data_IF_569825201103
#
_entry.id   IF_569825201103
#
_cell.length_a   1.000
_cell.length_b   1.000
_cell.length_c   1.000
_cell.angle_alpha   90.00
_cell.angle_beta   90.00
_cell.angle_gamma   90.00
#
_symmetry.space_group_name_H-M   'P 1'
#
loop_
_entity.id
_entity.type
_entity.pdbx_description
1 polymer ?
#
# COMPACT_ATOMS: atom_id res chain seq x y z
N UNK A 1 20.42 -31.42 5.28
CA UNK A 1 20.22 -30.45 6.38
C UNK A 1 20.11 -30.11 7.49
N UNK A 2 20.01 -31.42 8.58
CA UNK A 2 19.71 -31.33 9.87
C UNK A 2 21.59 -31.71 10.39
N UNK A 3 22.01 -32.66 9.64
CA UNK A 3 23.67 -32.97 9.76
C UNK A 3 24.11 -31.60 9.10
N UNK A 4 24.23 -30.52 8.34
CA UNK A 4 24.96 -29.70 8.05
C UNK A 4 24.47 -28.58 9.13
N UNK A 5 23.32 -28.35 9.98
CA UNK A 5 23.34 -27.76 11.09
C UNK A 5 23.60 -27.98 12.28
N UNK A 6 24.25 -29.16 12.75
CA UNK A 6 24.93 -29.79 13.73
C UNK A 6 26.34 -29.45 13.75
N UNK A 7 26.99 -29.77 12.49
CA UNK A 7 27.90 -29.61 11.93
C UNK A 7 28.55 -27.70 12.30
N UNK A 8 26.97 -27.27 12.00
CA UNK A 8 27.56 -25.79 12.08
C UNK A 8 27.41 -25.46 13.49
N UNK A 9 26.42 -25.96 14.07
CA UNK A 9 26.42 -25.25 15.87
C UNK A 9 27.70 -25.47 16.60
N UNK A 10 28.58 -27.43 16.24
CA UNK A 10 30.04 -27.40 17.06
C UNK A 10 30.90 -26.21 16.53
N UNK A 11 31.17 -26.24 15.13
CA UNK A 11 32.14 -24.48 14.94
C UNK A 11 31.65 -23.98 15.84
N UNK A 12 30.16 -22.93 16.13
CA UNK A 12 29.93 -21.54 16.98
C UNK A 12 30.69 -22.01 18.56
N UNK A 13 30.11 -23.37 18.87
CA UNK A 13 30.31 -23.98 20.20
C UNK A 13 31.69 -23.70 20.49
N UNK A 14 32.66 -23.86 19.32
CA UNK A 14 34.02 -24.02 19.57
C UNK A 14 34.57 -22.50 19.19
N UNK A 15 34.29 -21.79 18.91
CA UNK A 15 34.10 -20.09 18.49
C UNK A 15 33.47 -19.35 19.98
N UNK A 16 33.00 -20.26 20.55
CA UNK A 16 32.22 -19.82 21.88
C UNK A 16 33.18 -19.47 23.13
N UNK A 17 33.73 -21.04 22.52
CA UNK A 17 35.07 -21.56 23.79
C UNK A 17 36.25 -20.65 23.31
N UNK A 18 36.52 -20.29 22.43
CA UNK A 18 37.63 -19.55 22.07
C UNK A 18 37.51 -18.50 22.51
N UNK A 19 36.95 -17.22 22.71
CA UNK A 19 36.67 -15.69 23.04
C UNK A 19 36.10 -15.49 21.26
N UNK A 20 34.78 -15.49 21.35
CA UNK A 20 34.52 -14.72 20.29
C UNK A 20 35.05 -13.22 20.19
N UNK A 21 35.51 -12.86 18.95
CA UNK A 21 35.49 -11.12 19.27
C UNK A 21 34.61 -10.32 18.67
N UNK A 22 33.32 -10.99 18.10
CA UNK A 22 31.98 -10.46 18.94
C UNK A 22 31.07 -10.90 19.37
N UNK A 23 30.89 -11.39 20.34
CA UNK A 23 29.99 -11.75 21.39
C UNK A 23 28.60 -11.68 21.07
N UNK A 24 28.18 -10.51 20.57
CA UNK A 24 27.02 -9.77 20.43
C UNK A 24 26.65 -10.65 18.85
N UNK A 25 27.31 -10.50 18.20
CA UNK A 25 27.03 -11.53 16.78
C UNK A 25 27.27 -12.94 16.39
N UNK A 26 27.78 -13.27 17.81
CA UNK A 26 27.85 -15.15 17.87
C UNK A 26 26.27 -15.55 19.20
N UNK A 27 25.89 -14.56 19.74
CA UNK A 27 24.64 -14.33 20.71
C UNK A 27 23.15 -14.50 19.51
N UNK A 28 23.80 -13.75 18.68
CA UNK A 28 22.65 -13.27 17.52
C UNK A 28 22.47 -14.60 16.47
N UNK A 29 23.83 -15.08 16.21
CA UNK A 29 23.87 -16.15 15.57
C UNK A 29 22.90 -17.65 16.25
N UNK A 30 23.85 -17.99 17.32
CA UNK A 30 23.25 -18.94 18.32
C UNK A 30 22.00 -18.77 17.98
N UNK A 31 21.32 -17.35 18.87
CA UNK A 31 19.65 -18.06 19.01
C UNK A 31 18.98 -17.93 17.84
N UNK A 32 19.61 -17.11 16.36
CA UNK A 32 18.71 -17.40 15.01
C UNK A 32 18.73 -18.93 14.75
N UNK A 33 20.11 -19.71 14.99
CA UNK A 33 20.04 -21.24 14.30
C UNK A 33 19.38 -21.81 15.31
N UNK A 34 19.37 -21.85 16.54
CA UNK A 34 18.59 -22.61 17.43
C UNK A 34 17.06 -22.30 17.14
N UNK A 35 16.47 -21.49 17.01
CA UNK A 35 15.31 -21.11 16.37
C UNK A 35 15.23 -21.82 14.99
N UNK A 36 15.94 -22.03 14.03
CA UNK A 36 16.21 -22.75 12.64
C UNK A 36 15.83 -24.55 13.18
N UNK A 37 16.77 -24.83 13.75
CA UNK A 37 16.77 -26.56 14.79
C UNK A 37 15.24 -26.69 15.32
N UNK A 38 14.68 -25.53 16.17
CA UNK A 38 13.23 -26.01 16.90
C UNK A 38 12.21 -25.78 15.54
N UNK A 39 12.10 -24.63 15.25
CA UNK A 39 11.17 -24.93 14.24
C UNK A 39 11.61 -25.97 13.00
N UNK A 40 12.22 -26.35 12.77
CA UNK A 40 12.87 -27.48 11.81
C UNK A 40 12.15 -28.95 12.49
N UNK A 41 12.69 -29.29 13.90
CA UNK A 41 12.07 -30.72 14.75
C UNK A 41 10.87 -30.33 14.97
N UNK A 42 10.17 -29.43 15.38
CA UNK A 42 8.69 -28.94 15.18
C UNK A 42 7.96 -29.42 14.19
N UNK A 43 8.32 -29.04 13.01
CA UNK A 43 7.36 -29.60 11.55
C UNK A 43 7.85 -31.08 11.60
N UNK A 44 9.01 -31.86 12.45
CA UNK A 44 9.61 -33.17 12.29
C UNK A 44 8.46 -33.77 13.35
N UNK A 45 8.21 -33.28 14.02
CA UNK A 45 7.41 -33.86 15.25
C UNK A 45 5.72 -34.17 15.40
N UNK A 46 4.72 -33.19 14.75
CA UNK A 46 3.90 -32.82 14.28
C UNK A 46 3.45 -33.94 13.02
N UNK A 47 4.23 -35.00 12.76
CA UNK A 47 4.24 -35.61 11.96
C UNK A 47 3.25 -35.44 10.54
N UNK A 48 2.59 -34.06 10.35
CA UNK A 48 3.00 -33.69 8.86
C UNK A 48 3.90 -33.74 7.51
N UNK A 49 3.29 -34.87 7.14
CA UNK A 49 4.71 -34.90 5.63
C UNK A 49 5.37 -33.49 5.01
N UNK A 50 6.31 -32.82 5.28
CA UNK A 50 6.60 -31.89 4.84
C UNK A 50 6.79 -32.20 3.01
N UNK A 51 6.29 -33.34 2.59
CA UNK A 51 5.95 -33.07 1.54
C UNK A 51 4.23 -32.87 1.07
N UNK A 52 3.35 -32.59 1.74
CA UNK A 52 2.32 -31.67 1.72
C UNK A 52 2.51 -30.09 1.74
N UNK A 53 3.66 -29.77 2.39
CA UNK A 53 3.96 -28.23 1.71
C UNK A 53 4.59 -28.60 0.57
N UNK A 54 3.96 -27.33 -0.21
CA UNK A 54 4.75 -27.54 -1.91
C UNK A 54 6.18 -26.98 -1.87
N UNK A 55 6.67 -27.47 -2.31
CA UNK A 55 8.13 -27.80 -2.04
C UNK A 55 8.92 -26.61 -2.97
N UNK A 56 8.55 -25.32 -2.65
CA UNK A 56 9.19 -24.67 -3.11
C UNK A 56 11.10 -25.05 -3.11
N UNK A 57 11.47 -25.51 -3.70
CA UNK A 57 12.78 -26.21 -4.16
C UNK A 57 13.62 -24.24 -4.75
N UNK A 58 13.70 -23.57 -3.80
CA UNK A 58 14.50 -22.08 -3.73
C UNK A 58 16.03 -22.91 -5.06
N UNK A 59 16.08 -22.74 -5.81
CA UNK A 59 17.34 -22.97 -6.15
C UNK A 59 18.16 -21.83 -5.69
N UNK A 60 19.83 -22.55 -5.56
CA UNK A 60 20.68 -21.97 -4.71
C UNK A 60 21.12 -20.39 -5.31
N UNK A 61 21.11 -19.62 -6.40
CA UNK A 61 21.17 -18.63 -7.40
C UNK A 61 19.77 -17.73 -6.89
N UNK A 62 18.41 -17.92 -6.27
CA UNK A 62 17.43 -17.36 -5.78
C UNK A 62 17.56 -17.28 -4.11
N UNK A 63 18.31 -17.89 -3.25
CA UNK A 63 18.68 -17.81 -2.18
C UNK A 63 19.58 -16.48 -2.05
N UNK A 64 20.83 -16.27 -3.28
CA UNK A 64 21.69 -15.30 -3.49
C UNK A 64 20.80 -13.55 -3.63
N UNK A 65 19.43 -13.94 -4.06
CA UNK A 65 19.11 -12.86 -4.82
C UNK A 65 17.96 -11.93 -3.99
N UNK A 66 17.52 -13.17 -3.20
CA UNK A 66 16.83 -12.85 -1.81
C UNK A 66 17.68 -12.53 -1.00
N UNK A 67 18.63 -12.97 -0.51
CA UNK A 67 19.41 -12.19 0.79
C UNK A 67 19.47 -10.65 -0.27
N UNK A 68 20.09 -10.63 -1.02
CA UNK A 68 20.29 -9.43 -1.94
C UNK A 68 19.50 -8.06 -1.79
N UNK A 69 18.21 -9.29 -1.97
CA UNK A 69 16.80 -7.88 -1.63
C UNK A 69 16.61 -7.51 -0.01
N UNK A 70 16.60 -8.74 1.07
CA UNK A 70 16.77 -7.68 1.83
C UNK A 70 17.81 -7.12 2.64
N UNK A 71 19.04 -7.42 2.54
CA UNK A 71 20.27 -5.97 2.85
C UNK A 71 20.27 -5.42 2.01
N UNK A 72 19.91 -5.07 1.20
CA UNK A 72 19.75 -3.63 0.38
C UNK A 72 18.35 -3.19 0.25
N UNK A 73 17.81 -3.46 1.19
CA UNK A 73 16.22 -2.92 1.32
C UNK A 73 15.37 -2.06 0.11
N UNK A 74 15.22 -4.01 -0.86
CA UNK A 74 14.38 -3.47 -1.90
C UNK A 74 12.92 -3.87 -2.00
N UNK A 75 12.32 -2.87 -1.27
CA UNK A 75 11.17 -3.35 -1.09
C UNK A 75 10.36 -3.55 -1.84
N UNK A 76 10.40 -2.94 -3.20
CA UNK A 76 9.68 -3.16 -4.32
C UNK A 76 9.65 -4.37 -5.08
N UNK A 77 10.83 -5.15 -4.83
CA UNK A 77 10.94 -6.37 -4.89
C UNK A 77 10.29 -7.76 -3.93
N UNK A 78 11.14 -7.29 -2.94
CA UNK A 78 10.21 -7.77 -1.87
C UNK A 78 8.89 -8.08 -1.77
N UNK A 79 8.14 -7.00 -2.49
CA UNK A 79 6.44 -6.82 -2.77
C UNK A 79 6.33 -7.91 -3.81
N UNK A 80 6.99 -7.26 -4.85
CA UNK A 80 6.35 -8.83 -5.86
C UNK A 80 7.20 -9.85 -5.70
N UNK A 81 7.64 -10.12 -4.79
CA UNK A 81 7.95 -12.02 -4.62
C UNK A 81 7.19 -12.39 -3.59
N UNK A 82 6.57 -11.26 -2.82
CA UNK A 82 5.26 -11.86 -1.79
C UNK A 82 4.07 -12.32 -2.63
N UNK A 83 3.95 -11.46 -3.67
CA UNK A 83 2.80 -11.11 -4.39
C UNK A 83 2.50 -12.86 -5.80
N UNK A 84 3.80 -13.05 -5.94
CA UNK A 84 3.92 -14.22 -7.06
C UNK A 84 4.27 -15.46 -6.43
N UNK A 85 4.65 -15.23 -4.75
CA UNK A 85 4.67 -16.62 -4.24
C UNK A 85 2.89 -16.79 -3.71
N UNK A 86 2.32 -15.68 -3.40
CA UNK A 86 1.05 -15.85 -2.82
C UNK A 86 0.25 -16.39 -4.19
N UNK A 87 0.49 -16.33 -5.70
CA UNK A 87 -0.12 -16.44 -6.58
C UNK A 87 -0.03 -18.24 -6.64
N UNK A 88 1.19 -18.32 -6.58
CA UNK A 88 1.39 -19.81 -6.93
C UNK A 88 1.38 -20.74 -5.32
N UNK A 89 0.18 -20.09 -4.72
CA UNK A 89 0.18 -20.50 -3.13
C UNK A 89 0.95 -21.27 -2.67
N UNK A 90 2.49 -20.90 -2.76
CA UNK A 90 3.48 -21.14 -2.00
C UNK A 90 3.81 -20.44 -0.92
N UNK A 91 4.46 -20.64 0.07
CA UNK A 91 5.18 -20.08 1.45
C UNK A 91 6.60 -19.65 1.39
N UNK A 92 7.30 -18.70 2.18
CA UNK A 92 8.30 -18.75 2.22
C UNK A 92 9.47 -19.92 2.47
N UNK A 93 10.60 -20.00 2.21
CA UNK A 93 11.29 -21.21 2.61
C UNK A 93 11.78 -20.98 4.38
N UNK A 94 11.73 -22.12 4.95
CA UNK A 94 12.10 -22.16 6.39
C UNK A 94 13.36 -21.24 6.62
N UNK A 95 14.47 -21.63 6.19
CA UNK A 95 15.68 -20.95 6.33
C UNK A 95 15.93 -19.21 5.72
N UNK A 96 14.61 -19.00 5.23
CA UNK A 96 14.55 -17.77 5.59
C UNK A 96 13.74 -16.45 6.29
N UNK A 97 12.73 -17.38 6.98
CA UNK A 97 11.34 -16.55 7.71
C UNK A 97 11.73 -16.39 8.69
N UNK A 98 13.37 -16.16 9.89
CA UNK A 98 13.74 -15.32 10.43
C UNK A 98 14.26 -14.07 9.87
N UNK A 99 15.20 -14.15 9.14
CA UNK A 99 15.25 -12.70 7.96
C UNK A 99 14.14 -11.89 7.79
N UNK A 100 13.24 -12.60 7.42
CA UNK A 100 11.68 -12.51 6.72
C UNK A 100 10.83 -11.24 8.05
N UNK A 101 11.07 -11.97 9.07
CA UNK A 101 10.44 -11.11 10.04
C UNK A 101 11.16 -10.79 10.46
N UNK A 102 12.47 -10.21 11.18
CA UNK A 102 13.11 -9.17 11.17
C UNK A 102 13.20 -7.95 10.49
N UNK A 103 12.93 -7.60 9.19
CA UNK A 103 12.56 -7.27 7.67
C UNK A 103 11.32 -6.70 8.18
N UNK A 104 10.45 -7.73 8.43
CA UNK A 104 9.18 -7.15 8.56
C UNK A 104 9.00 -6.26 9.86
N UNK A 105 9.23 -6.64 10.68
CA UNK A 105 9.74 -5.63 11.98
C UNK A 105 9.91 -4.17 11.95
N UNK A 106 11.24 -4.02 11.06
CA UNK A 106 11.53 -2.64 10.40
C UNK A 106 10.56 -2.17 9.48
N UNK A 107 9.85 -3.07 8.97
CA UNK A 107 9.04 -2.45 7.45
C UNK A 107 7.71 -2.83 7.71
N UNK A 108 6.75 -2.84 8.84
CA UNK A 108 5.66 -3.37 9.43
C UNK A 108 4.53 -2.95 7.86
N UNK A 109 4.73 -1.77 7.21
CA UNK A 109 4.33 -1.45 5.86
C UNK A 109 3.78 -2.86 4.71
N UNK A 110 4.88 -3.77 4.88
CA UNK A 110 5.28 -5.10 4.00
C UNK A 110 4.69 -6.26 4.58
N UNK A 111 3.92 -6.12 5.93
CA UNK A 111 3.76 -7.50 6.25
C UNK A 111 2.31 -7.76 6.14
N UNK A 112 1.21 -7.16 5.77
CA UNK A 112 0.04 -7.24 4.93
C UNK A 112 0.48 -8.15 3.49
N UNK A 113 1.21 -8.36 2.51
CA UNK A 113 2.36 -8.89 1.50
C UNK A 113 2.80 -9.98 1.83
N UNK A 114 3.38 -9.72 3.34
CA UNK A 114 4.44 -10.90 3.78
C UNK A 114 3.56 -11.96 4.24
N UNK A 115 2.58 -12.02 5.16
CA UNK A 115 2.26 -12.57 6.01
C UNK A 115 1.12 -13.79 5.56
N UNK A 116 0.18 -13.74 4.35
CA UNK A 116 -0.45 -14.99 3.74
C UNK A 116 0.44 -15.74 3.51
N UNK A 117 1.98 -15.59 3.08
CA UNK A 117 2.72 -16.61 2.62
C UNK A 117 3.98 -16.97 4.11
N UNK A 118 3.75 -16.68 4.69
CA UNK A 118 4.58 -17.05 6.30
C UNK A 118 4.52 -18.00 6.42
N UNK A 119 2.95 -19.22 6.35
CA UNK A 119 2.72 -20.56 6.28
C UNK A 119 2.75 -20.76 8.36
N UNK A 120 2.76 -21.92 8.16
CA UNK A 120 2.38 -22.41 9.42
C UNK A 120 3.97 -22.53 10.49
N UNK A 121 4.76 -22.85 9.82
CA UNK A 121 5.89 -22.42 10.05
C UNK A 121 6.48 -21.05 10.74
N UNK A 122 6.27 -20.02 9.55
CA UNK A 122 6.08 -18.67 10.21
C UNK A 122 5.34 -18.41 11.43
N UNK A 123 4.80 -18.57 11.31
CA UNK A 123 3.17 -18.33 12.48
C UNK A 123 3.82 -19.37 13.91
N UNK A 124 4.15 -20.42 13.64
CA UNK A 124 4.57 -21.12 14.78
C UNK A 124 6.11 -19.95 15.49
N UNK A 125 7.04 -19.48 15.01
CA UNK A 125 7.90 -18.30 14.69
C UNK A 125 7.46 -17.26 15.66
N UNK A 126 6.63 -16.86 14.84
CA UNK A 126 5.53 -15.20 15.77
C UNK A 126 5.53 -15.46 17.32
N UNK A 127 4.76 -16.89 17.22
CA UNK A 127 4.29 -17.39 18.95
C UNK A 127 5.62 -17.34 19.55
N UNK A 128 6.76 -18.02 19.21
CA UNK A 128 7.60 -17.86 19.93
C UNK A 128 8.59 -16.60 20.63
N UNK A 129 8.64 -15.90 19.82
CA UNK A 129 9.37 -14.59 19.74
C UNK A 129 8.86 -13.56 19.83
N UNK A 130 9.04 -12.78 21.33
CA UNK A 130 7.78 -11.45 21.31
C UNK A 130 7.71 -10.33 20.74
N UNK A 131 9.13 -10.08 19.64
CA UNK A 131 9.13 -9.04 18.76
C UNK A 131 8.80 -9.40 17.64
N UNK A 132 8.07 -10.54 17.21
CA UNK A 132 7.07 -10.83 16.23
C UNK A 132 5.79 -11.53 16.81
N UNK A 133 5.54 -11.08 17.82
CA UNK A 133 4.09 -11.38 18.20
C UNK A 133 3.17 -10.70 17.47
N UNK A 134 2.79 -9.51 17.35
CA UNK A 134 2.25 -8.88 16.54
C UNK A 134 1.56 -9.45 15.18
N UNK A 135 2.72 -10.18 14.51
CA UNK A 135 2.01 -10.96 13.31
C UNK A 135 1.88 -12.12 13.74
N UNK A 136 1.75 -12.87 15.21
CA UNK A 136 0.62 -13.80 15.75
C UNK A 136 -0.64 -13.86 15.37
N UNK A 137 -1.74 -14.20 14.68
CA UNK A 137 -3.00 -14.50 14.39
C UNK A 137 -3.90 -14.48 15.41
N UNK A 138 -3.27 -15.05 16.50
CA UNK A 138 -3.87 -15.30 18.00
C UNK A 138 -3.73 -14.24 18.71
N UNK A 139 -3.39 -13.13 18.34
CA UNK A 139 -3.02 -12.03 19.83
C UNK A 139 -3.79 -10.46 18.78
N UNK A 140 -4.29 -10.74 17.53
CA UNK A 140 -4.80 -9.49 16.63
C UNK A 140 -6.48 -9.36 17.49
N UNK A 141 -6.78 -9.77 18.59
CA UNK A 141 -8.02 -9.34 19.19
C UNK A 141 -8.12 -8.33 20.01
N UNK A 142 -6.68 -8.58 20.38
CA UNK A 142 -5.86 -7.23 21.67
C UNK A 142 -4.76 -6.69 21.09
N UNK A 143 -5.33 -5.70 19.87
CA UNK A 143 -3.80 -5.30 19.36
C UNK A 143 -3.32 -3.86 20.10
N UNK A 144 -4.05 -3.14 21.31
CA UNK A 144 -3.37 -2.44 22.40
C UNK A 144 -2.25 -2.72 22.76
N UNK A 145 -1.93 -4.46 23.24
CA UNK A 145 -0.63 -4.53 23.76
C UNK A 145 0.43 -4.12 23.22
N UNK A 146 0.59 -3.82 21.96
CA UNK A 146 1.34 -3.82 20.75
C UNK A 146 1.78 -2.08 21.07
N UNK A 147 2.91 -1.23 21.23
CA UNK A 147 3.38 -0.12 21.76
C UNK A 147 3.45 0.63 20.55
N UNK A 148 4.11 -0.11 19.39
CA UNK A 148 4.15 0.79 17.70
C UNK A 148 2.58 0.59 17.39
N UNK A 149 2.52 2.26 16.73
CA UNK A 149 1.19 2.23 16.34
C UNK A 149 1.42 1.53 14.79
N UNK A 150 1.93 1.10 13.82
CA UNK A 150 2.05 0.79 12.65
C UNK A 150 1.73 -0.28 12.87
N UNK A 151 2.49 -1.57 13.77
CA UNK A 151 2.57 -3.06 14.37
C UNK A 151 1.11 -3.10 14.63
N UNK A 152 0.65 -2.30 15.34
CA UNK A 152 -0.79 -2.09 16.19
C UNK A 152 -2.17 -1.88 14.89
N UNK A 153 -1.68 -0.86 14.15
CA UNK A 153 -2.90 -0.60 12.81
C UNK A 153 -2.28 -2.32 12.33
N UNK A 154 -1.98 -2.51 11.97
CA UNK A 154 -2.03 -4.10 11.09
C UNK A 154 -2.38 -4.65 11.62
N UNK A 155 -2.26 -5.30 12.96
CA UNK A 155 -3.09 -6.08 13.81
C UNK A 155 -4.67 -5.90 14.09
N UNK A 156 -5.28 -4.49 14.19
CA UNK A 156 -6.19 -4.50 13.86
C UNK A 156 -6.69 -4.60 12.74
N UNK A 157 -6.20 -4.29 11.59
CA UNK A 157 -6.17 -4.17 9.91
C UNK A 157 -7.17 -5.84 9.72
N UNK A 158 -5.69 -6.62 10.30
CA UNK A 158 -6.40 -8.41 10.45
C UNK A 158 -7.31 -8.92 11.52
N UNK A 159 -7.51 -8.41 12.61
CA UNK A 159 -8.90 -8.49 13.38
C UNK A 159 -10.00 -8.13 12.41
N UNK A 160 -10.18 -6.87 12.22
CA UNK A 160 -11.17 -6.38 11.17
C UNK A 160 -11.36 -7.54 9.74
N UNK A 161 -10.29 -7.66 8.94
CA UNK A 161 -10.57 -8.79 8.38
C UNK A 161 -11.06 -10.03 8.52
N UNK A 162 -10.55 -10.73 9.83
CA UNK A 162 -11.10 -12.38 10.24
C UNK A 162 -12.45 -12.31 11.19
N UNK A 163 -12.61 -10.76 11.89
CA UNK A 163 -13.41 -10.53 13.14
C UNK A 163 -14.37 -9.23 13.00
N UNK A 164 -15.01 -9.17 11.56
CA UNK A 164 -15.52 -7.66 11.13
C UNK A 164 -16.20 -7.14 12.38
N UNK A 165 -17.50 -7.63 12.46
CA UNK A 165 -18.18 -7.10 13.77
C UNK A 165 -17.27 -7.15 15.09
N UNK A 166 -17.07 -8.20 15.87
CA UNK A 166 -15.91 -7.91 16.93
C UNK A 166 -14.69 -7.14 16.85
N UNK A 167 -14.43 -6.64 15.80
CA UNK A 167 -13.14 -6.11 15.78
C UNK A 167 -13.93 -4.38 15.48
N UNK A 168 -15.25 -4.36 15.00
CA UNK A 168 -15.92 -2.62 15.26
C UNK A 168 -15.95 -2.51 16.73
N UNK A 169 -16.96 -3.80 17.75
CA UNK A 169 -17.63 -3.32 18.59
C UNK A 169 -16.22 -3.40 20.07
N UNK A 170 -15.15 -3.91 19.16
CA UNK A 170 -13.90 -3.77 20.19
C UNK A 170 -13.00 -2.07 19.94
N UNK A 171 -13.73 -1.46 18.91
CA UNK A 171 -13.21 0.09 18.82
C UNK A 171 -14.25 0.78 18.82
N UNK A 172 -15.56 0.64 18.98
CA UNK A 172 -16.39 1.17 19.97
C UNK A 172 -15.93 1.23 21.30
N UNK A 173 -16.23 0.35 22.27
CA UNK A 173 -15.50 0.37 23.38
C UNK A 173 -14.04 1.01 23.45
N UNK A 174 -12.98 0.85 22.97
CA UNK A 174 -11.36 2.08 22.90
C UNK A 174 -11.25 2.45 22.40
N UNK A 175 -11.84 3.11 21.62
CA UNK A 175 -11.65 4.40 20.56
C UNK A 175 -10.92 5.62 21.22
N UNK A 176 -10.99 5.80 22.63
CA UNK A 176 -10.01 6.87 23.53
C UNK A 176 -8.71 6.45 23.80
N UNK A 177 -8.29 4.92 23.74
CA UNK A 177 -7.43 4.53 23.67
C UNK A 177 -6.43 4.60 22.54
N UNK A 178 -6.81 4.54 21.65
CA UNK A 178 -5.90 5.23 20.76
C UNK A 178 -5.67 6.38 19.91
N UNK A 179 -4.61 6.51 18.93
CA UNK A 179 -3.94 8.05 18.91
C UNK A 179 -4.99 8.83 17.69
N UNK A 180 -4.55 9.70 17.49
CA UNK A 180 -5.13 10.23 16.53
C UNK A 180 -5.02 10.20 15.28
N UNK A 181 -4.18 9.48 15.12
CA UNK A 181 -3.57 9.23 13.93
C UNK A 181 -4.45 7.66 13.67
N UNK A 182 -4.00 6.87 14.72
CA UNK A 182 -4.57 4.87 14.44
C UNK A 182 -6.52 5.65 14.39
N UNK A 183 -6.93 6.14 15.07
CA UNK A 183 -8.51 6.29 15.00
C UNK A 183 -8.65 7.16 13.66
N UNK A 184 -7.98 8.05 12.90
CA UNK A 184 -8.02 8.53 11.49
C UNK A 184 -7.80 7.16 10.20
N UNK A 185 -6.78 6.16 10.80
CA UNK A 185 -6.56 5.05 9.98
C UNK A 185 -7.71 4.30 9.88
N UNK A 186 -8.42 3.89 11.39
CA UNK A 186 -9.24 2.80 12.05
C UNK A 186 -10.41 3.41 11.04
N UNK A 187 -10.88 4.38 11.39
CA UNK A 187 -12.18 5.13 10.50
C UNK A 187 -11.92 4.77 8.89
N UNK A 188 -11.11 5.41 8.55
CA UNK A 188 -11.03 4.77 6.56
C UNK A 188 -10.83 3.51 6.67
N UNK A 189 -10.28 2.56 7.10
CA UNK A 189 -10.54 1.26 6.85
C UNK A 189 -11.46 0.57 6.75
N UNK A 190 -12.66 1.44 8.70
CA UNK A 190 -14.26 0.87 8.26
C UNK A 190 -14.97 1.43 7.37
N UNK A 191 -14.63 2.25 7.27
CA UNK A 191 -15.66 3.11 5.83
C UNK A 191 -15.36 2.11 4.47
N UNK A 192 -14.87 1.22 4.49
CA UNK A 192 -15.02 -0.15 3.65
C UNK A 192 -15.57 -1.56 3.84
N UNK A 193 -15.30 -1.75 5.44
CA UNK A 193 -15.58 -3.20 6.04
C UNK A 193 -16.81 -2.51 7.31
N UNK A 194 -16.73 -1.78 7.55
CA UNK A 194 -17.87 -1.47 8.62
C UNK A 194 -19.56 -1.59 7.90
N UNK A 195 -20.72 -2.01 8.60
CA UNK A 195 -21.79 -2.39 7.85
C UNK A 195 -22.07 -0.57 8.32
N UNK A 196 -23.53 0.02 7.75
CA UNK A 196 -24.22 1.07 7.84
C UNK A 196 -24.26 1.51 9.69
N UNK A 197 -23.57 2.37 10.37
CA UNK A 197 -23.56 2.35 11.51
C UNK A 197 -25.01 2.90 12.52
N UNK A 198 -25.79 2.54 13.40
CA UNK A 198 -26.98 2.93 13.91
C UNK A 198 -26.91 4.29 14.59
N UNK A 199 -27.74 4.90 15.07
CA UNK A 199 -28.02 6.16 15.31
C UNK A 199 -27.35 5.92 16.96
N UNK A 200 -27.28 5.09 17.47
CA UNK A 200 -26.53 4.52 19.17
C UNK A 200 -25.06 4.94 18.72
N UNK A 201 -24.45 3.84 18.06
CA UNK A 201 -22.98 3.85 17.27
C UNK A 201 -22.11 5.13 17.06
N UNK A 202 -23.22 5.64 16.00
CA UNK A 202 -22.82 6.68 15.67
C UNK A 202 -22.56 8.03 16.68
N UNK A 203 -23.18 7.87 17.75
CA UNK A 203 -23.51 9.04 18.76
C UNK A 203 -22.24 8.78 19.82
N UNK A 204 -21.97 7.36 20.14
CA UNK A 204 -20.70 6.78 21.06
C UNK A 204 -19.14 6.99 20.10
N UNK A 205 -19.27 7.31 18.87
CA UNK A 205 -18.27 6.97 18.33
C UNK A 205 -18.50 9.07 18.04
N UNK A 206 -18.88 9.79 18.04
CA UNK A 206 -19.16 11.26 18.20
C UNK A 206 -18.52 11.22 19.25
N UNK A 207 -19.04 11.28 20.78
CA UNK A 207 -18.56 11.21 21.85
C UNK A 207 -17.10 10.90 22.33
N UNK A 208 -16.71 10.10 21.48
CA UNK A 208 -15.25 9.40 21.82
C UNK A 208 -13.89 9.54 21.00
N UNK A 209 -14.30 9.91 19.43
CA UNK A 209 -13.24 10.33 18.05
C UNK A 209 -12.76 11.59 18.76
N UNK A 210 -11.48 11.75 18.65
CA UNK A 210 -10.66 13.01 18.60
C UNK A 210 -11.39 14.40 17.96
N UNK A 211 -11.16 15.15 18.00
CA UNK A 211 -12.50 16.54 17.66
C UNK A 211 -11.58 16.71 16.10
N UNK A 212 -10.47 16.36 15.42
CA UNK A 212 -10.02 16.62 14.34
C UNK A 212 -10.64 15.39 13.16
N UNK A 213 -10.76 13.95 14.20
CA UNK A 213 -11.06 13.12 13.50
C UNK A 213 -12.64 12.93 13.09
N UNK A 214 -13.41 13.84 13.64
CA UNK A 214 -15.37 14.15 13.74
C UNK A 214 -15.75 14.01 12.30
N UNK A 215 -14.76 15.04 11.49
CA UNK A 215 -15.44 15.19 9.70
C UNK A 215 -14.88 13.39 9.26
N UNK A 216 -13.95 12.26 9.61
CA UNK A 216 -14.25 11.32 9.12
C UNK A 216 -15.27 10.08 9.33
N UNK A 217 -16.37 10.85 10.51
CA UNK A 217 -17.06 10.32 10.78
C UNK A 217 -18.32 10.46 9.05
N UNK A 218 -18.01 11.44 8.63
CA UNK A 218 -19.35 11.77 7.25
C UNK A 218 -19.79 10.61 6.88
N UNK A 219 -18.35 10.19 5.95
CA UNK A 219 -18.26 9.29 5.08
C UNK A 219 -19.13 7.54 5.26
N UNK A 220 -19.63 7.55 6.44
CA UNK A 220 -19.83 6.82 7.04
C UNK A 220 -21.63 6.60 7.66
N UNK A 221 -21.46 8.26 7.87
CA UNK A 221 -23.48 8.68 7.43
C UNK A 221 -23.85 8.66 5.93
N UNK A 222 -22.61 8.78 5.14
CA UNK A 222 -23.12 8.70 3.79
C UNK A 222 -23.31 7.67 3.31
N UNK A 223 -23.32 6.22 3.71
CA UNK A 223 -23.45 5.16 3.43
C UNK A 223 -24.69 5.05 3.80
N UNK A 224 -25.54 5.30 4.60
CA UNK A 224 -27.22 5.61 4.99
C UNK A 224 -27.73 6.56 3.86
N UNK A 225 -28.07 6.02 2.74
CA UNK A 225 -28.62 7.49 2.00
C UNK A 225 -30.01 8.00 2.13
N UNK A 226 -30.78 7.16 3.57
CA UNK A 226 -31.83 7.59 4.09
C UNK A 226 -31.77 8.22 5.40
N UNK A 227 -30.41 8.53 5.83
CA UNK A 227 -30.05 9.38 7.01
C UNK A 227 -29.87 10.73 6.31
N UNK A 228 -31.45 11.61 7.45
CA UNK A 228 -31.57 12.67 6.99
C UNK A 228 -30.35 13.92 6.92
N UNK A 229 -28.99 13.67 7.59
CA UNK A 229 -27.84 14.45 7.12
C UNK A 229 -27.37 13.84 5.92
N UNK A 230 -27.40 12.86 5.24
CA UNK A 230 -27.12 12.28 3.86
C UNK A 230 -27.92 13.08 2.93
N UNK A 231 -28.97 13.15 2.85
CA UNK A 231 -30.05 13.86 2.38
C UNK A 231 -30.24 15.44 2.31
N UNK A 232 -30.08 15.79 3.73
CA UNK A 232 -29.91 17.91 3.94
C UNK A 232 -28.48 17.20 2.96
N UNK A 233 -27.07 16.87 3.28
CA UNK A 233 -25.86 17.39 2.64
C UNK A 233 -25.79 17.32 1.13
N UNK A 234 -26.81 16.26 0.69
CA UNK A 234 -27.09 16.40 -0.95
C UNK A 234 -27.38 17.31 -1.65
N UNK A 235 -28.80 17.43 -0.83
CA UNK A 235 -29.64 18.98 -1.12
C UNK A 235 -28.68 20.52 -1.18
N UNK A 236 -28.06 20.47 -0.08
CA UNK A 236 -27.09 21.40 0.12
C UNK A 236 -25.69 21.59 -1.26
N UNK A 237 -25.36 20.37 -1.41
CA UNK A 237 -24.40 20.53 -2.57
C UNK A 237 -25.18 20.76 -3.61
N UNK A 238 -26.14 20.19 -4.16
CA UNK A 238 -27.16 20.36 -5.25
C UNK A 238 -27.27 22.23 -5.82
N UNK A 239 -27.70 22.55 -4.51
CA UNK A 239 -28.12 24.12 -4.47
C UNK A 239 -26.83 24.92 -4.57
N UNK A 240 -25.42 24.51 -4.18
CA UNK A 240 -24.22 25.11 -4.26
C UNK A 240 -23.98 25.21 -5.94
N UNK A 241 -23.97 23.89 -6.58
CA UNK A 241 -23.67 23.63 -7.42
C UNK A 241 -24.45 24.37 -8.95
N UNK A 242 -25.73 24.31 -8.40
CA UNK A 242 -26.48 25.14 -9.35
C UNK A 242 -26.14 26.69 -9.16
N UNK A 243 -26.01 27.57 -8.08
CA UNK A 243 -25.37 28.58 -7.85
C UNK A 243 -24.17 29.14 -7.14
N UNK A 244 -23.34 29.27 -8.55
CA UNK A 244 -21.94 29.39 -8.18
C UNK A 244 -21.54 30.77 -7.47
N UNK A 245 -22.34 31.63 -7.01
CA UNK A 245 -21.75 32.64 -5.82
C UNK A 245 -22.32 32.00 -4.07
N UNK A 246 -22.80 31.01 -4.34
CA UNK A 246 -22.79 30.55 -2.83
C UNK A 246 -21.78 29.36 -2.51
N UNK A 247 -20.84 29.85 -3.01
CA UNK A 247 -19.70 28.33 -3.11
C UNK A 247 -18.49 28.65 -1.79
N UNK A 248 -19.06 29.60 -1.20
CA UNK A 248 -18.40 30.45 0.10
C UNK A 248 -19.57 30.13 1.33
N UNK A 249 -20.75 29.63 1.20
CA UNK A 249 -21.66 28.84 2.53
C UNK A 249 -21.26 28.08 3.03
N UNK A 250 -20.54 27.68 4.44
CA UNK A 250 -20.54 26.88 5.39
C UNK A 250 -21.83 25.66 5.33
N UNK A 251 -21.35 24.28 5.47
CA UNK A 251 -21.79 23.52 5.57
C UNK A 251 -22.98 23.58 6.89
N UNK A 252 -24.20 22.56 7.06
CA UNK A 252 -24.74 22.74 8.43
C UNK A 252 -23.31 21.72 9.33
N UNK A 253 -23.48 22.34 10.40
CA UNK A 253 -22.42 21.79 11.59
C UNK A 253 -23.24 20.30 11.54
N UNK A 254 -22.96 19.14 11.91
CA UNK A 254 -23.21 17.90 13.04
C UNK A 254 -23.62 17.98 14.22
N UNK A 255 -23.15 18.99 14.96
CA UNK A 255 -23.60 19.48 16.40
C UNK A 255 -23.78 20.77 16.71
N UNK A 256 -24.40 21.57 17.37
CA UNK A 256 -24.81 23.18 17.44
C UNK A 256 -23.69 23.73 17.81
N UNK A 257 -22.42 23.39 18.12
CA UNK A 257 -21.04 23.88 18.69
C UNK A 257 -19.98 22.93 18.07
N UNK A 258 -20.14 22.88 16.42
CA UNK A 258 -18.92 22.79 15.94
C UNK A 258 -18.76 23.16 14.79
N UNK A 259 -17.03 23.65 14.77
CA UNK A 259 -16.90 24.37 13.68
C UNK A 259 -17.67 24.40 12.19
N UNK A 260 -18.15 25.37 11.61
CA UNK A 260 -18.33 25.19 10.68
C UNK A 260 -17.29 24.41 9.10
N UNK A 261 -18.01 23.88 8.60
CA UNK A 261 -16.59 23.48 7.64
C UNK A 261 -16.61 23.88 6.28
N UNK A 262 -15.74 24.04 5.63
CA UNK A 262 -15.40 24.83 4.36
C UNK A 262 -16.52 24.02 2.98
N UNK A 263 -16.35 24.81 2.06
CA UNK A 263 -17.14 23.79 1.00
C UNK A 263 -15.57 22.69 0.67
N UNK A 264 -14.65 23.02 0.28
CA UNK A 264 -13.39 22.18 0.48
C UNK A 264 -13.73 21.00 1.53
N UNK A 265 -13.61 21.49 2.45
CA UNK A 265 -13.88 20.18 3.59
C UNK A 265 -14.76 19.85 3.23
N UNK A 266 -15.67 19.93 2.42
CA UNK A 266 -17.02 18.43 2.40
C UNK A 266 -16.87 18.19 1.00
N UNK A 267 -16.13 18.49 0.07
CA UNK A 267 -15.79 17.85 -0.86
C UNK A 267 -15.10 16.89 -0.29
N UNK A 268 -14.30 17.11 0.36
CA UNK A 268 -13.67 15.87 0.66
C UNK A 268 -13.93 14.65 1.55
N UNK A 269 -15.25 14.85 1.94
CA UNK A 269 -15.63 13.75 2.83
C UNK A 269 -17.22 13.06 2.06
N UNK A 270 -17.62 14.02 0.84
CA UNK A 270 -18.66 13.28 0.12
C UNK A 270 -18.52 12.35 -0.97
N UNK A 271 -19.12 10.82 -0.95
CA UNK A 271 -19.13 10.69 -2.17
C UNK A 271 -18.84 11.42 -3.49
N UNK A 272 -17.54 10.61 -3.88
CA UNK A 272 -17.68 11.32 -5.22
C UNK A 272 -18.06 11.31 -6.26
N UNK A 273 -19.24 10.27 -6.14
CA UNK A 273 -20.08 9.58 -6.93
C UNK A 273 -21.42 10.98 -7.19
N UNK A 274 -21.72 11.25 -6.22
CA UNK A 274 -22.58 12.68 -5.91
C UNK A 274 -22.32 13.87 -7.16
N UNK A 275 -21.19 14.09 -7.38
CA UNK A 275 -20.56 15.04 -8.73
C UNK A 275 -20.28 13.90 -10.07
N UNK A 276 -19.55 12.62 -10.24
CA UNK A 276 -19.11 12.28 -11.05
C UNK A 276 -19.99 11.51 -11.59
N UNK A 277 -21.12 11.28 -11.07
CA UNK A 277 -22.22 10.14 -12.10
C UNK A 277 -23.48 11.32 -12.46
N UNK A 278 -23.12 12.74 -12.20
CA UNK A 278 -23.97 13.68 -13.03
C UNK A 278 -23.80 13.78 -14.15
N UNK A 279 -24.80 14.26 -15.09
CA UNK A 279 -25.17 14.60 -16.26
C UNK A 279 -24.08 15.55 -16.61
N UNK A 280 -24.19 16.89 -15.45
CA UNK A 280 -23.19 17.81 -15.70
C UNK A 280 -22.06 17.78 -14.87
N UNK A 281 -21.57 16.86 -14.82
CA UNK A 281 -20.72 16.60 -14.28
C UNK A 281 -19.00 17.07 -14.65
N UNK A 282 -18.90 17.47 -15.90
CA UNK A 282 -18.14 18.43 -16.88
C UNK A 282 -17.91 19.33 -16.39
N UNK A 283 -19.00 19.86 -16.37
CA UNK A 283 -19.49 21.92 -16.28
C UNK A 283 -19.30 21.81 -14.69
N UNK A 284 -19.49 20.63 -13.89
CA UNK A 284 -19.02 21.43 -12.23
C UNK A 284 -18.09 21.38 -12.23
N UNK A 285 -17.16 20.09 -12.68
CA UNK A 285 -15.57 20.53 -12.55
C UNK A 285 -14.99 21.26 -12.89
N UNK A 286 -15.78 22.10 -14.23
CA UNK A 286 -15.15 23.53 -15.27
C UNK A 286 -15.06 24.42 -14.01
N UNK A 287 -16.31 24.80 -13.28
CA UNK A 287 -16.27 25.64 -12.83
C UNK A 287 -15.62 25.86 -11.09
N UNK A 288 -15.78 24.50 -10.40
CA UNK A 288 -14.97 23.86 -9.40
C UNK A 288 -13.17 24.36 -9.25
N UNK A 289 -12.73 24.28 -11.21
CA UNK A 289 -11.34 23.99 -11.51
C UNK A 289 -10.71 25.41 -10.67
N UNK A 290 -11.19 26.55 -10.83
CA UNK A 290 -10.93 27.92 -11.03
C UNK A 290 -10.88 28.15 -9.40
N UNK A 291 -10.96 27.18 -8.20
CA UNK A 291 -11.11 27.82 -6.72
C UNK A 291 -10.02 26.45 -5.87
N UNK A 292 -9.64 25.92 -6.28
CA UNK A 292 -8.55 24.59 -5.77
C UNK A 292 -9.49 23.85 -4.78
N UNK A 293 -10.97 23.73 -5.50
CA UNK A 293 -11.91 22.35 -5.00
C UNK A 293 -11.49 20.92 -5.58
N UNK A 294 -10.93 21.07 -6.48
CA UNK A 294 -10.05 19.90 -7.55
C UNK A 294 -9.12 18.75 -6.41
N UNK A 295 -8.37 19.11 -5.43
CA UNK A 295 -7.80 18.78 -4.75
C UNK A 295 -8.60 18.22 -3.88
N UNK A 296 -9.78 18.70 -2.75
CA UNK A 296 -10.75 18.14 -2.04
C UNK A 296 -11.35 17.24 -2.73
N UNK A 297 -11.62 17.02 -4.48
CA UNK A 297 -12.43 15.89 -4.72
C UNK A 297 -11.64 14.83 -4.88
N UNK A 298 -10.33 15.11 -4.92
CA UNK A 298 -8.89 13.79 -5.22
C UNK A 298 -9.08 13.44 -3.72
N UNK A 299 -9.47 13.66 -2.57
CA UNK A 299 -9.15 13.34 -1.23
C UNK A 299 -10.37 12.54 -1.12
N UNK A 300 -11.51 12.99 -1.68
CA UNK A 300 -12.65 12.72 -1.78
C UNK A 300 -12.40 10.81 -2.21
N UNK A 301 -11.88 10.77 -3.69
CA UNK A 301 -12.21 9.76 -4.13
C UNK A 301 -11.22 8.92 -4.08
N UNK A 302 -10.04 9.19 -3.37
CA UNK A 302 -9.05 8.41 -2.54
C UNK A 302 -9.30 7.93 -1.44
N UNK A 303 -10.30 8.45 -0.19
CA UNK A 303 -11.00 7.90 0.97
C UNK A 303 -11.90 6.86 0.57
N UNK A 304 -12.77 7.27 -0.63
CA UNK A 304 -13.78 6.23 -0.77
C UNK A 304 -13.10 4.87 -1.82
N UNK A 305 -11.90 5.78 -2.75
CA UNK A 305 -11.16 4.46 -3.27
C UNK A 305 -12.02 4.16 -4.55
N UNK A 306 -12.50 5.14 -4.94
CA UNK A 306 -13.40 4.63 -6.39
C UNK A 306 -13.37 5.03 -7.34
N UNK A 307 -13.06 3.57 -8.03
CA UNK A 307 -11.81 3.56 -9.31
C UNK A 307 -13.32 4.44 -10.15
N UNK A 308 -14.00 4.10 -10.50
CA UNK A 308 -14.93 4.67 -11.63
C UNK A 308 -14.64 6.49 -11.42
N UNK A 309 -14.91 7.06 -10.63
CA UNK A 309 -14.80 8.21 -9.94
C UNK A 309 -13.28 8.76 -10.30
N UNK A 310 -12.53 8.04 -9.79
CA UNK A 310 -10.74 8.14 -10.07
C UNK A 310 -10.18 7.86 -11.91
N UNK A 311 -10.55 6.99 -12.48
CA UNK A 311 -10.85 7.61 -14.15
C UNK A 311 -11.89 8.29 -14.91
N UNK A 312 -12.83 9.23 -14.32
CA UNK A 312 -13.64 9.59 -14.60
C UNK A 312 -12.91 11.32 -14.61
N UNK A 313 -12.44 11.43 -13.52
CA UNK A 313 -11.31 12.72 -13.03
C UNK A 313 -10.14 13.15 -14.08
N UNK A 314 -9.56 11.57 -14.01
CA UNK A 314 -7.99 11.29 -14.52
C UNK A 314 -8.31 12.33 -15.70
N UNK A 315 -9.43 11.53 -16.69
CA UNK A 315 -9.79 11.90 -18.13
C UNK A 315 -9.72 13.31 -18.19
N UNK A 316 -10.98 13.73 -17.25
CA UNK A 316 -11.31 14.97 -17.62
C UNK A 316 -10.14 16.44 -17.21
N UNK A 317 -8.93 15.58 -16.30
CA UNK A 317 -7.79 16.62 -16.06
C UNK A 317 -6.91 16.36 -17.07
N UNK A 318 -6.85 15.40 -18.04
CA UNK A 318 -6.35 14.67 -19.15
C UNK A 318 -7.14 15.84 -20.54
N UNK A 319 -7.87 15.92 -20.83
CA UNK A 319 -9.25 16.08 -21.57
C UNK A 319 -9.07 18.11 -21.33
N UNK A 320 -8.83 18.55 -20.64
CA UNK A 320 -8.66 20.16 -19.98
C UNK A 320 -7.42 20.47 -19.69
N UNK A 321 -6.31 19.71 -20.19
CA UNK A 321 -4.68 20.08 -19.97
C UNK A 321 -4.27 20.82 -18.32
N UNK A 322 -5.27 20.21 -17.29
CA UNK A 322 -4.89 20.78 -16.04
C UNK A 322 -4.47 19.49 -15.04
N UNK A 323 -3.76 18.04 -15.70
CA UNK A 323 -2.88 17.25 -15.45
C UNK A 323 -1.74 17.58 -15.04
N UNK A 324 -1.45 18.62 -13.49
CA UNK A 324 -0.81 19.49 -13.37
C UNK A 324 0.05 18.96 -11.94
N UNK A 325 1.48 19.33 -11.47
CA UNK A 325 1.93 19.07 -10.42
C UNK A 325 1.56 19.44 -9.02
N UNK A 326 0.58 20.83 -8.88
CA UNK A 326 0.04 21.37 -8.31
C UNK A 326 -1.34 20.67 -8.04
N UNK A 327 -1.70 19.96 -8.40
CA UNK A 327 -2.80 18.95 -8.32
C UNK A 327 -2.18 17.45 -7.69
N UNK A 328 -2.19 17.33 -6.70
CA UNK A 328 -1.60 16.07 -6.07
C UNK A 328 -2.19 14.55 -6.61
N UNK A 329 -2.06 14.66 -8.31
CA UNK A 329 -2.70 13.13 -9.19
C UNK A 329 -2.58 12.34 -9.06
N UNK A 330 -1.37 12.10 -8.36
CA UNK A 330 -0.40 10.43 -8.12
C UNK A 330 -1.50 9.71 -6.98
N UNK A 331 -2.30 10.58 -6.17
CA UNK A 331 -3.55 10.18 -5.34
C UNK A 331 -4.45 9.64 -5.94
N UNK A 332 -4.57 9.87 -7.37
CA UNK A 332 -5.78 8.86 -8.03
C UNK A 332 -5.08 7.62 -8.51
N UNK A 333 -3.99 7.12 -8.58
CA UNK A 333 -2.97 6.39 -9.25
C UNK A 333 -3.34 5.12 -7.80
N UNK A 334 -3.41 5.47 -6.81
CA UNK A 334 -3.62 4.67 -5.83
C UNK A 334 -5.40 3.93 -5.53
N UNK A 335 -6.39 4.76 -6.19
CA UNK A 335 -7.79 4.81 -6.30
C UNK A 335 -7.76 3.41 -7.67
N UNK A 336 -6.47 3.05 -8.19
CA UNK A 336 -7.14 2.89 -9.54
C UNK A 336 -6.95 1.36 -9.72
N UNK A 337 -7.31 0.28 -10.70
CA UNK A 337 -6.98 -1.20 -10.48
C UNK A 337 -6.06 -0.91 -11.93
N UNK A 338 -5.07 -2.12 -11.85
CA UNK A 338 -4.29 -2.49 -12.78
C UNK A 338 -4.61 -1.59 -14.73
N UNK A 339 -5.61 -2.03 -15.14
CA UNK A 339 -6.34 -2.00 -15.77
C UNK A 339 -6.53 -0.44 -16.35
N UNK A 340 -7.33 0.13 -15.51
CA UNK A 340 -7.59 1.34 -15.78
C UNK A 340 -6.54 2.36 -15.67
N UNK A 341 -5.13 1.85 -14.74
CA UNK A 341 -4.35 3.12 -14.38
C UNK A 341 -3.79 2.59 -15.51
N UNK A 342 -2.92 1.29 -16.04
CA UNK A 342 -2.64 1.46 -17.55
C UNK A 342 -3.37 2.39 -19.41
N UNK A 343 -4.54 2.38 -18.98
CA UNK A 343 -5.66 3.31 -19.82
C UNK A 343 -5.72 4.42 -19.76
N UNK A 344 -5.61 4.75 -18.58
CA UNK A 344 -5.12 6.51 -18.36
C UNK A 344 -4.12 7.22 -18.40
N UNK A 345 -2.87 6.15 -17.63
CA UNK A 345 -1.77 6.68 -18.87
C UNK A 345 -1.43 6.55 -19.83
N UNK A 346 -1.87 5.69 -20.64
CA UNK A 346 -1.78 5.53 -22.11
C UNK A 346 -2.38 7.05 -22.90
N UNK A 347 -3.70 6.94 -22.22
CA UNK A 347 -4.38 8.30 -22.56
C UNK A 347 -3.99 9.67 -22.21
N UNK A 348 -2.98 9.49 -21.18
CA UNK A 348 -2.20 10.79 -21.05
C UNK A 348 -1.50 11.35 -22.07
N UNK A 349 -0.47 10.27 -22.12
CA UNK A 349 0.53 10.63 -22.99
C UNK A 349 0.11 10.83 -24.73
N UNK A 350 -0.59 9.93 -25.21
CA UNK A 350 -1.41 10.40 -26.67
C UNK A 350 -2.19 11.53 -26.93
N UNK A 351 -2.57 11.92 -25.73
CA UNK A 351 -3.39 13.34 -25.72
C UNK A 351 -2.60 14.35 -25.66
N UNK A 352 -2.31 14.25 -24.56
CA UNK A 352 -1.56 15.06 -23.85
C UNK A 352 0.38 15.40 -24.72
N UNK A 353 0.58 14.47 -25.24
CA UNK A 353 1.83 14.35 -26.29
C UNK A 353 3.17 15.34 -25.26
N UNK A 354 3.49 16.52 -26.36
CA UNK A 354 4.95 17.29 -26.14
C UNK A 354 4.23 18.12 -24.76
N UNK A 355 3.02 18.93 -24.60
CA UNK A 355 2.66 19.42 -23.71
C UNK A 355 2.09 19.03 -22.46
N UNK A 356 2.41 17.31 -22.19
CA UNK A 356 2.16 16.64 -20.74
C UNK A 356 2.76 17.35 -19.64
N UNK A 357 2.70 17.53 -18.65
CA UNK A 357 3.46 17.58 -17.52
C UNK A 357 4.16 16.55 -17.23
N UNK A 358 5.57 16.78 -17.09
CA UNK A 358 6.15 15.70 -17.42
C UNK A 358 6.44 15.49 -15.51
N UNK A 359 6.56 16.20 -14.71
CA UNK A 359 6.94 16.11 -13.38
C UNK A 359 5.34 15.31 -12.44
N UNK A 360 4.59 15.93 -12.97
CA UNK A 360 3.01 15.97 -12.69
C UNK A 360 2.63 13.82 -13.10
N UNK A 361 3.32 13.68 -14.19
CA UNK A 361 3.00 12.30 -15.12
C UNK A 361 3.93 11.38 -14.63
N UNK A 362 5.49 12.16 -13.88
CA UNK A 362 6.24 10.60 -13.64
C UNK A 362 5.64 10.67 -12.21
N UNK A 363 5.02 11.67 -11.56
CA UNK A 363 4.87 11.49 -9.48
C UNK A 363 3.14 10.42 -10.28
N UNK A 364 2.49 10.95 -10.87
CA UNK A 364 1.59 9.67 -11.32
C UNK A 364 1.83 8.34 -11.41
N UNK A 365 3.04 7.91 -12.37
CA UNK A 365 3.07 6.54 -12.70
C UNK A 365 3.63 6.39 -12.27
N UNK A 366 4.37 6.68 -11.00
CA UNK A 366 5.41 6.10 -10.13
C UNK A 366 4.90 6.34 -8.44
N UNK A 367 3.68 6.68 -8.32
CA UNK A 367 3.43 6.78 -7.17
C UNK A 367 2.40 5.38 -6.94
N UNK A 368 2.44 5.15 -7.38
CA UNK A 368 1.98 3.13 -7.42
C UNK A 368 2.97 1.95 -7.49
N UNK A 369 2.69 0.98 -6.63
CA UNK A 369 3.22 -0.16 -7.34
C UNK A 369 2.55 -0.92 -8.66
N UNK A 370 1.72 -0.55 -9.56
CA UNK A 370 1.68 -1.10 -10.78
C UNK A 370 2.63 -1.63 -11.53
N UNK A 371 2.11 -2.46 -11.88
CA UNK A 371 2.73 -3.11 -13.38
C UNK A 371 2.59 -2.28 -14.65
N UNK A 372 3.66 -2.03 -15.62
CA UNK A 372 3.43 -1.85 -16.79
C UNK A 372 2.63 -2.70 -17.75
N UNK A 373 1.69 -2.16 -18.82
CA UNK A 373 1.20 -3.16 -19.89
C UNK A 373 2.41 -2.84 -21.32
N UNK A 374 2.65 -3.78 -22.33
CA UNK A 374 3.69 -3.45 -23.07
C UNK A 374 2.94 -2.11 -23.64
N UNK A 375 1.79 -1.93 -23.70
CA UNK A 375 1.26 -0.63 -24.71
C UNK A 375 1.83 0.32 -23.53
N UNK A 376 1.43 0.90 -22.65
CA UNK A 376 2.25 1.89 -21.35
C UNK A 376 3.95 2.01 -21.70
N UNK A 377 4.65 0.73 -21.86
CA UNK A 377 6.02 0.82 -21.82
C UNK A 377 5.48 1.39 -23.00
N UNK A 378 5.27 1.00 -24.23
CA UNK A 378 5.65 1.67 -25.74
C UNK A 378 5.36 3.19 -25.70
N UNK A 379 4.42 3.46 -24.98
CA UNK A 379 3.60 4.96 -24.73
C UNK A 379 4.90 5.96 -24.26
N UNK A 380 5.47 5.39 -23.48
CA UNK A 380 6.47 6.04 -22.46
C UNK A 380 7.59 6.24 -23.20
N UNK A 381 7.80 5.38 -23.92
CA UNK A 381 9.13 5.43 -24.83
C UNK A 381 9.28 6.00 -26.53
N UNK A 382 8.19 6.54 -26.54
CA UNK A 382 8.14 7.01 -27.58
C UNK A 382 7.61 8.86 -27.14
N UNK A 383 7.59 8.79 -25.69
CA UNK A 383 7.76 10.12 -25.41
C UNK A 383 9.07 11.35 -25.12
N UNK A 384 10.17 10.01 -25.74
CA UNK A 384 11.54 10.61 -25.72
C UNK A 384 12.11 11.18 -24.74
N UNK A 385 11.66 10.92 -23.34
CA UNK A 385 11.86 11.27 -22.13
C UNK A 385 12.82 11.98 -21.82
N UNK A 386 14.25 11.59 -22.37
CA UNK A 386 15.63 11.75 -22.35
C UNK A 386 15.62 13.17 -23.37
N UNK A 387 15.21 13.41 -24.46
CA UNK A 387 15.10 14.74 -25.07
C UNK A 387 14.39 15.44 -24.36
N UNK A 388 13.88 15.37 -23.41
CA UNK A 388 12.45 16.66 -22.76
C UNK A 388 13.11 17.13 -21.23
N UNK A 389 13.51 15.87 -20.06
CA UNK A 389 14.09 16.41 -18.80
C UNK A 389 15.15 16.74 -18.92
N UNK A 390 15.47 17.71 -18.35
CA UNK A 390 16.17 19.20 -18.35
C UNK A 390 17.27 18.30 -17.08
N UNK A 391 16.65 17.44 -16.38
CA UNK A 391 17.72 17.23 -14.63
C UNK A 391 18.09 15.46 -14.85
N UNK A 392 19.40 15.26 -14.83
CA UNK A 392 19.74 14.13 -14.75
C UNK A 392 19.16 13.47 -14.07
N UNK A 393 18.83 13.65 -12.73
CA UNK A 393 18.64 13.26 -11.46
C UNK A 393 17.67 12.48 -11.75
N UNK A 394 16.33 13.47 -12.65
CA UNK A 394 14.69 12.69 -12.41
C UNK A 394 14.54 11.30 -13.70
N UNK A 395 15.91 11.77 -14.62
CA UNK A 395 15.67 10.79 -15.58
C UNK A 395 16.49 9.22 -15.16
N UNK A 396 17.98 9.10 -14.36
CA UNK A 396 18.26 8.62 -13.10
C UNK A 396 16.92 7.71 -12.60
N UNK A 397 16.54 8.47 -11.59
CA UNK A 397 15.10 7.81 -10.71
C UNK A 397 14.17 7.02 -11.75
N UNK A 398 13.48 7.85 -13.01
CA UNK A 398 13.11 7.19 -13.55
C UNK A 398 13.31 5.86 -14.07
N UNK A 399 13.95 5.96 -14.64
CA UNK A 399 14.94 4.37 -15.30
C UNK A 399 15.35 3.37 -14.32
N UNK A 400 15.80 4.12 -13.06
CA UNK A 400 15.90 2.87 -11.91
C UNK A 400 14.67 2.20 -11.76
N UNK A 401 13.50 2.82 -11.88
CA UNK A 401 12.39 2.39 -11.31
C UNK A 401 11.53 1.55 -12.77
N UNK A 402 11.92 1.66 -13.81
CA UNK A 402 11.69 1.09 -14.65
C UNK A 402 11.30 -0.85 -15.12
N UNK A 403 12.72 -1.13 -14.50
CA UNK A 403 12.89 -2.42 -13.87
C UNK A 403 12.02 -3.37 -13.43
N UNK A 404 11.28 -2.17 -12.24
CA UNK A 404 10.41 -2.95 -11.64
C UNK A 404 9.07 -2.84 -11.80
N UNK A 405 8.63 -2.57 -12.71
CA UNK A 405 6.93 -2.05 -13.40
C UNK A 405 6.95 -2.69 -14.48
N UNK A 406 7.84 -3.23 -15.21
CA UNK A 406 7.72 -3.93 -16.74
C UNK A 406 7.54 -4.87 -16.21
N UNK A 407 6.99 -5.88 -17.75
CA UNK A 407 7.43 -7.75 -18.23
C UNK A 407 8.77 -7.72 -17.94
N UNK A 408 9.33 -8.51 -17.02
CA UNK A 408 10.74 -8.80 -17.52
C UNK A 408 11.01 -9.40 -18.53
N UNK A 409 10.08 -10.11 -19.19
CA UNK A 409 10.05 -11.23 -20.30
C UNK A 409 9.83 -10.21 -22.06
N UNK A 410 9.48 -8.71 -21.71
CA UNK A 410 8.99 -8.13 -22.95
C UNK A 410 9.95 -8.17 -23.92
N UNK A 411 9.77 -8.14 -24.70
CA UNK A 411 10.84 -7.86 -25.95
C UNK A 411 11.39 -6.52 -26.75
N UNK A 412 10.27 -5.21 -25.84
CA UNK A 412 10.74 -4.01 -25.95
C UNK A 412 12.12 -3.84 -24.74
N UNK A 413 12.85 -4.56 -24.40
CA UNK A 413 13.95 -4.50 -23.64
C UNK A 413 14.65 -3.59 -24.43
N UNK A 414 15.10 -4.16 -25.93
CA UNK A 414 15.84 -3.84 -26.72
C UNK A 414 15.82 -2.31 -27.09
N UNK A 415 14.53 -1.33 -27.05
CA UNK A 415 13.99 -0.41 -27.74
C UNK A 415 14.62 0.91 -26.43
N UNK A 416 14.71 0.53 -25.29
CA UNK A 416 15.17 1.18 -24.47
C UNK A 416 16.91 1.93 -24.68
N UNK A 417 16.57 3.15 -25.02
CA UNK A 417 18.28 4.20 -25.61
C UNK A 417 19.55 3.24 -24.90
N UNK A 418 20.06 2.72 -25.44
CA UNK A 418 21.75 2.53 -25.39
C UNK A 418 22.16 3.61 -24.87
N UNK A 419 22.22 4.82 -25.28
CA UNK A 419 22.69 6.32 -24.33
C UNK A 419 22.35 6.62 -22.95
N UNK A 420 21.09 6.02 -22.27
CA UNK A 420 21.06 5.89 -21.24
C UNK A 420 21.87 4.56 -20.24
N UNK A 421 22.71 4.18 -20.72
CA UNK A 421 23.51 2.92 -20.07
C UNK A 421 24.81 3.39 -20.17
N UNK A 422 25.20 4.69 -19.81
CA UNK A 422 26.47 6.04 -19.03
C UNK A 422 25.83 5.96 -17.79
N UNK A 423 24.61 5.71 -17.21
CA UNK A 423 24.31 6.00 -15.69
C UNK A 423 24.57 4.38 -15.47
N UNK A 424 26.18 4.24 -15.38
CA UNK A 424 26.83 3.43 -14.77
C UNK A 424 26.19 2.50 -13.64
N UNK A 425 26.00 2.88 -12.55
CA UNK A 425 25.21 1.73 -11.49
C UNK A 425 23.62 1.73 -11.76
N UNK A 426 23.03 2.87 -11.86
CA UNK A 426 21.55 2.32 -12.26
C UNK A 426 20.92 0.90 -13.43
N UNK A 427 22.07 1.12 -14.32
CA UNK A 427 22.10 -0.09 -15.66
C UNK A 427 22.55 -1.85 -15.01
N UNK A 428 23.37 -1.94 -14.51
CA UNK A 428 23.91 -2.82 -13.25
C UNK A 428 22.75 -3.62 -12.37
N UNK A 429 21.86 -2.64 -11.39
CA UNK A 429 20.69 -2.55 -10.85
C UNK A 429 19.75 -3.09 -11.68
N UNK A 430 19.71 -2.77 -13.07
CA UNK A 430 18.56 -3.05 -14.27
C UNK A 430 18.72 -4.29 -14.94
N UNK A 431 19.63 -4.77 -14.95
CA UNK A 431 19.93 -6.29 -15.24
C UNK A 431 20.12 -7.00 -14.40
N UNK A 432 19.94 -6.70 -13.29
CA UNK A 432 20.61 -7.77 -11.88
C UNK A 432 18.66 -8.15 -11.56
N UNK A 433 17.61 -6.86 -11.52
CA UNK A 433 16.70 -6.85 -11.41
C UNK A 433 15.53 -7.86 -12.64
N UNK A 434 15.69 -7.39 -13.45
CA UNK A 434 15.20 -8.43 -14.32
C UNK A 434 15.69 -9.69 -14.66
N UNK A 435 16.84 -10.30 -14.25
CA UNK A 435 16.92 -10.97 -14.10
C UNK A 435 16.78 -12.19 -12.90
N UNK A 436 16.36 -11.26 -11.67
CA UNK A 436 15.78 -11.89 -10.66
C UNK A 436 14.48 -12.18 -10.90
N UNK A 437 13.55 -11.19 -11.63
CA UNK A 437 11.90 -10.97 -11.85
C UNK A 437 11.63 -11.90 -12.82
N UNK A 438 12.82 -12.55 -13.65
CA UNK A 438 12.50 -13.88 -14.52
C UNK A 438 13.03 -15.03 -13.85
N UNK A 439 13.90 -15.30 -13.05
CA UNK A 439 13.68 -16.32 -11.87
C UNK A 439 12.52 -16.65 -11.36
N UNK A 440 11.95 -15.22 -10.88
CA UNK A 440 10.73 -15.37 -9.64
C UNK A 440 9.62 -15.71 -10.68
N UNK A 441 9.10 -15.76 -11.88
CA UNK A 441 7.96 -16.32 -12.77
C UNK A 441 8.07 -17.29 -13.46
N UNK A 442 9.48 -18.21 -13.44
CA UNK A 442 9.85 -19.12 -13.84
C UNK A 442 9.75 -20.43 -12.78
#
# INVERSE_FOLDING_TARGET
>A
MIKDLDNNLEDLKTEALHGAQDPVGLAQNLAHRFLLVHSAQYIQYHGKDLDQFPKARVQATWEHFFNQILQQDHQALFYEFCLLTQRKSQVFPVNFLVKVLDYLGTHPELADYAFPILGEAGQFLCRQNPDWHWLDSTKWEKPLWCKESAKRLFMYRRFLESKNHEAFHFFLEQVSDFSEKEQAAILEYGLHNWPVLTEEQMEQLLKSVKPKNVILLYPHIFKDKQNPVSIQSKLWLESLLLKPSSLQEPIPPLKKKQKEYTLAQHLEIIPPTWITERQDAKKILQKLAGEDFLQSILESIRKYKDVESAKFLANWLIDNQAFTEDLEVAKLSSCMNFETFNQVCVTAIRKLGPQIDLEAFLHFILAEKHFWSDDLLTAVLDLHLHERLRRDYDLEVFYAMIPYRINPNTSRLEEIPKSLYHLHEAVLSFERVLQFRRLLRK
#
